data_IF_248197405087
#
_entry.id   IF_248197405087
#
_cell.length_a   1.000
_cell.length_b   1.000
_cell.length_c   1.000
_cell.angle_alpha   90.00
_cell.angle_beta   90.00
_cell.angle_gamma   90.00
#
_symmetry.space_group_name_H-M   'P 1'
#
loop_
_entity.id
_entity.type
_entity.pdbx_description
1 polymer ?
#
# COMPACT_ATOMS: atom_id res chain seq x y z
N UNK A 1 -18.18 27.26 80.88
CA UNK A 1 -18.39 26.04 79.70
C UNK A 1 -19.38 27.31 78.78
N UNK A 2 -18.91 26.82 77.74
CA UNK A 2 -19.16 26.54 76.39
C UNK A 2 -18.06 26.52 75.17
N UNK A 3 -17.89 25.23 75.11
CA UNK A 3 -17.28 25.30 73.88
C UNK A 3 -17.60 25.19 72.70
N UNK A 4 -17.46 26.37 72.04
CA UNK A 4 -17.88 26.33 70.40
C UNK A 4 -17.92 25.27 69.83
N UNK A 5 -18.82 23.88 69.48
CA UNK A 5 -18.43 23.16 68.83
C UNK A 5 -18.22 23.48 66.82
N UNK A 6 -16.78 23.80 66.64
CA UNK A 6 -16.91 23.86 65.64
C UNK A 6 -17.80 22.92 64.47
N UNK A 7 -18.82 23.14 63.72
CA UNK A 7 -19.32 22.49 62.94
C UNK A 7 -18.36 22.44 61.70
N UNK A 8 -17.21 21.16 61.64
CA UNK A 8 -15.99 21.64 60.50
C UNK A 8 -17.32 20.70 59.42
N UNK A 9 -18.12 21.65 58.72
CA UNK A 9 -18.93 21.32 57.94
C UNK A 9 -17.69 20.72 56.64
N UNK A 10 -17.94 19.60 56.44
CA UNK A 10 -17.54 18.69 55.62
C UNK A 10 -17.14 19.08 53.73
N UNK A 11 -16.28 20.09 53.84
CA UNK A 11 -16.10 21.07 52.14
C UNK A 11 -15.64 19.42 51.40
N UNK A 12 -15.79 19.59 50.41
CA UNK A 12 -14.88 18.65 49.23
C UNK A 12 -13.91 19.09 48.76
N UNK A 13 -14.12 20.81 48.67
CA UNK A 13 -13.11 21.32 47.77
C UNK A 13 -11.67 21.05 48.17
N UNK A 14 -11.42 20.29 49.50
CA UNK A 14 -10.24 19.84 49.34
C UNK A 14 -9.10 18.62 48.82
N UNK A 15 -10.62 17.74 48.56
CA UNK A 15 -10.57 16.73 48.13
C UNK A 15 -10.38 16.30 47.03
N UNK A 16 -11.42 17.20 46.25
CA UNK A 16 -11.77 17.60 44.61
C UNK A 16 -10.40 17.62 43.70
N UNK A 17 -8.98 17.79 44.12
CA UNK A 17 -8.29 17.95 43.08
C UNK A 17 -7.63 16.88 43.05
N UNK A 18 -7.65 16.05 44.57
CA UNK A 18 -6.77 14.19 44.35
C UNK A 18 -7.73 13.37 43.38
N UNK A 19 -9.25 13.53 43.50
CA UNK A 19 -10.37 13.17 43.11
C UNK A 19 -10.06 13.17 41.50
N UNK A 20 -9.58 14.24 40.75
CA UNK A 20 -10.13 14.49 39.64
C UNK A 20 -8.64 14.03 39.04
N UNK A 21 -7.06 14.46 39.83
CA UNK A 21 -6.23 13.72 39.19
C UNK A 21 -6.58 12.31 39.39
N UNK A 22 -6.66 11.62 40.07
CA UNK A 22 -6.90 10.16 39.90
C UNK A 22 -7.42 9.66 38.45
N UNK A 23 -8.83 10.62 38.74
CA UNK A 23 -9.88 9.60 37.45
C UNK A 23 -9.08 10.53 35.90
N UNK A 24 -8.23 11.95 36.09
CA UNK A 24 -7.69 11.89 34.62
C UNK A 24 -6.25 10.92 34.24
N UNK A 25 -5.64 10.40 35.31
CA UNK A 25 -4.24 9.51 35.17
C UNK A 25 -5.48 8.30 34.65
N UNK A 26 -6.40 7.76 35.21
CA UNK A 26 -6.97 6.42 34.96
C UNK A 26 -7.71 6.90 33.34
N UNK A 27 -8.00 8.12 33.25
CA UNK A 27 -8.57 8.22 31.78
C UNK A 27 -7.23 8.34 30.42
N UNK A 28 -6.15 8.83 30.98
CA UNK A 28 -5.05 9.14 30.30
C UNK A 28 -3.94 7.59 30.10
N UNK A 29 -4.09 6.86 30.94
CA UNK A 29 -3.76 5.72 31.29
C UNK A 29 -4.08 5.22 29.82
N UNK A 30 -5.79 4.75 29.71
CA UNK A 30 -6.58 4.14 28.72
C UNK A 30 -6.03 5.14 27.60
N UNK A 31 -6.12 6.02 27.64
CA UNK A 31 -5.54 6.85 26.01
C UNK A 31 -4.50 6.37 25.15
N UNK A 32 -3.17 6.67 26.11
CA UNK A 32 -2.24 6.23 25.91
C UNK A 32 -1.88 4.90 25.43
N UNK A 33 -2.40 3.71 26.20
CA UNK A 33 -2.43 2.22 25.41
C UNK A 33 -3.36 2.62 24.11
N UNK A 34 -4.30 3.06 24.19
CA UNK A 34 -5.38 3.48 23.08
C UNK A 34 -4.11 3.47 21.78
N UNK A 35 -3.69 4.72 21.94
CA UNK A 35 -2.99 5.24 20.98
C UNK A 35 -1.90 4.86 20.48
N UNK A 36 -0.93 3.97 21.60
CA UNK A 36 0.14 3.22 21.14
C UNK A 36 -0.15 2.14 20.77
N UNK A 37 -1.22 1.42 20.84
CA UNK A 37 -1.57 0.43 20.03
C UNK A 37 -1.75 0.72 18.80
N UNK A 38 -2.82 2.17 18.16
CA UNK A 38 -3.01 2.51 17.23
C UNK A 38 -1.70 2.93 16.54
N UNK A 39 -1.16 3.59 16.96
CA UNK A 39 0.31 3.80 16.04
C UNK A 39 0.72 2.85 15.72
N UNK A 40 0.99 1.96 16.66
CA UNK A 40 2.31 0.53 16.03
C UNK A 40 1.52 -0.40 15.43
N UNK A 41 -0.06 -0.28 15.54
CA UNK A 41 -0.76 -1.43 14.41
C UNK A 41 -0.55 -0.17 13.03
N UNK A 42 -0.79 0.66 13.02
CA UNK A 42 -0.01 1.51 11.56
C UNK A 42 1.39 1.73 10.80
N UNK A 43 1.78 1.42 12.05
CA UNK A 43 3.65 1.47 11.66
C UNK A 43 3.51 0.12 11.00
N UNK A 44 3.10 -1.15 11.72
CA UNK A 44 3.07 -2.53 11.34
C UNK A 44 2.74 -2.68 9.68
N UNK A 45 1.11 -2.06 9.41
CA UNK A 45 0.80 -2.21 8.30
C UNK A 45 1.75 -1.05 7.21
N UNK A 46 2.03 -0.31 7.39
CA UNK A 46 2.52 0.19 6.45
C UNK A 46 3.90 -0.75 6.44
N UNK A 47 5.10 -1.65 7.31
CA UNK A 47 5.77 -1.98 7.14
C UNK A 47 5.76 -3.09 6.12
N UNK A 48 4.51 -4.01 6.21
CA UNK A 48 4.37 -4.94 5.76
C UNK A 48 3.58 -4.45 4.46
N UNK A 49 3.13 -3.53 4.20
CA UNK A 49 3.10 -2.80 2.52
C UNK A 49 4.00 -3.01 1.98
N UNK A 50 5.43 -2.59 2.41
CA UNK A 50 6.57 -1.91 1.96
C UNK A 50 6.83 -3.45 2.15
N UNK A 51 6.79 -4.46 2.59
CA UNK A 51 7.34 -5.81 2.30
C UNK A 51 6.80 -6.42 1.37
N UNK A 52 5.02 -6.40 1.26
CA UNK A 52 4.43 -6.79 -0.03
C UNK A 52 5.41 -6.31 -1.58
N UNK A 53 5.43 -5.13 -1.53
CA UNK A 53 6.02 -4.12 -2.44
C UNK A 53 7.12 -4.96 -2.91
N UNK A 54 8.21 -5.34 -1.81
CA UNK A 54 9.47 -5.59 -2.23
C UNK A 54 9.40 -6.78 -2.70
N UNK A 55 8.70 -8.05 -1.97
CA UNK A 55 8.41 -9.25 -2.27
C UNK A 55 7.98 -9.21 -4.16
N UNK A 56 7.09 -8.53 -4.64
CA UNK A 56 6.65 -8.13 -6.28
C UNK A 56 7.78 -7.61 -6.73
N UNK A 57 8.54 -6.88 -6.17
CA UNK A 57 10.06 -6.67 -6.84
C UNK A 57 11.14 -7.91 -6.70
N UNK A 58 11.06 -8.85 -5.87
CA UNK A 58 12.08 -9.69 -5.78
C UNK A 58 11.40 -10.79 -6.80
N UNK A 59 10.08 -11.02 -6.90
CA UNK A 59 9.53 -12.36 -7.79
C UNK A 59 9.34 -12.04 -9.52
N UNK A 60 9.77 -10.69 -9.38
CA UNK A 60 9.91 -10.26 -10.58
C UNK A 60 11.56 -10.81 -11.19
N UNK A 61 12.77 -11.07 -10.63
CA UNK A 61 14.03 -10.74 -10.91
C UNK A 61 14.22 -12.39 -11.43
N UNK A 62 14.79 -12.20 -12.29
CA UNK A 62 16.07 -13.32 -12.69
C UNK A 62 15.23 -13.74 -14.19
N UNK A 63 14.52 -13.24 -14.82
CA UNK A 63 13.98 -13.46 -16.40
C UNK A 63 14.35 -12.64 -17.00
N UNK A 64 15.88 -12.39 -17.40
CA UNK A 64 16.32 -11.92 -18.56
C UNK A 64 16.39 -12.41 -19.80
N UNK A 65 15.47 -12.18 -20.21
CA UNK A 65 15.37 -12.10 -21.89
C UNK A 65 16.18 -11.61 -22.38
N UNK A 66 17.16 -11.44 -23.00
CA UNK A 66 17.62 -11.28 -24.13
C UNK A 66 19.11 -10.33 -23.76
N UNK A 67 20.21 -10.22 -24.83
CA UNK A 67 21.15 -9.00 -25.36
C UNK A 67 20.66 -8.54 -26.56
N UNK A 68 19.38 -8.09 -26.36
CA UNK A 68 18.72 -7.15 -27.84
C UNK A 68 18.71 -5.51 -26.93
N UNK A 69 18.93 -4.72 -28.10
CA UNK A 69 18.63 -2.67 -28.28
C UNK A 69 17.62 -2.36 -27.91
N UNK A 70 16.76 -2.23 -26.96
CA UNK A 70 15.48 -1.89 -26.60
C UNK A 70 15.75 -0.49 -26.47
N UNK A 71 14.47 0.19 -26.97
CA UNK A 71 14.23 2.41 -26.88
C UNK A 71 13.36 1.91 -25.72
N UNK A 72 13.87 2.13 -24.41
CA UNK A 72 12.74 2.25 -23.18
C UNK A 72 11.79 3.38 -23.29
N UNK A 73 12.37 4.55 -23.71
CA UNK A 73 11.73 6.03 -24.46
C UNK A 73 10.39 5.85 -25.32
N UNK A 74 10.24 4.79 -25.75
CA UNK A 74 8.97 4.57 -26.67
C UNK A 74 8.01 4.28 -25.81
N UNK A 75 8.26 3.20 -24.44
CA UNK A 75 7.41 2.93 -22.95
C UNK A 75 6.86 3.77 -21.98
N UNK A 76 7.71 4.70 -22.13
CA UNK A 76 7.03 5.83 -21.40
C UNK A 76 6.58 7.08 -21.91
N UNK A 77 6.07 7.76 -20.79
CA UNK A 77 5.71 9.15 -21.24
C UNK A 77 5.28 9.87 -19.66
N UNK A 78 5.96 11.06 -19.72
CA UNK A 78 6.61 11.93 -18.50
C UNK A 78 6.52 11.00 -17.13
N UNK A 79 7.46 10.51 -17.59
CA UNK A 79 8.08 9.82 -16.30
C UNK A 79 7.00 8.48 -15.72
N UNK A 80 6.27 7.91 -16.66
CA UNK A 80 5.11 7.23 -16.56
C UNK A 80 5.07 5.88 -17.22
N UNK A 81 4.91 4.79 -17.30
CA UNK A 81 4.37 3.83 -18.12
C UNK A 81 3.59 4.29 -19.14
N UNK A 82 3.13 3.95 -20.44
CA UNK A 82 2.70 4.21 -21.47
C UNK A 82 1.85 3.47 -21.92
N UNK A 83 0.87 2.22 -20.75
CA UNK A 83 0.22 1.52 -21.00
C UNK A 83 -0.82 1.33 -22.15
N UNK A 84 -0.76 2.50 -22.47
CA UNK A 84 -1.91 2.01 -24.21
C UNK A 84 -0.79 1.95 -25.33
N UNK A 85 0.32 2.22 -24.93
CA UNK A 85 1.19 2.37 -26.34
C UNK A 85 1.75 0.67 -26.19
N UNK A 86 1.88 0.13 -24.78
CA UNK A 86 1.88 -1.41 -24.38
C UNK A 86 1.30 -2.11 -25.02
N UNK A 87 -0.18 -1.75 -24.57
CA UNK A 87 -1.05 -2.45 -24.81
C UNK A 87 -1.25 -3.08 -26.22
N UNK A 88 -0.80 -1.92 -27.30
CA UNK A 88 -1.02 -1.66 -28.51
C UNK A 88 -0.18 -2.92 -29.28
N UNK A 89 1.21 -2.50 -28.71
CA UNK A 89 2.26 -3.46 -28.81
C UNK A 89 2.07 -4.58 -28.68
N UNK A 90 1.35 -5.26 -27.42
CA UNK A 90 1.01 -6.64 -27.27
C UNK A 90 0.00 -6.99 -28.23
N UNK A 91 -0.73 -6.06 -28.49
CA UNK A 91 -1.61 -6.49 -29.95
C UNK A 91 -1.50 -7.22 -30.81
N UNK A 92 -0.58 -6.26 -31.32
CA UNK A 92 0.23 -6.10 -32.74
C UNK A 92 1.16 -7.82 -32.44
N UNK A 93 1.96 -8.10 -31.66
CA UNK A 93 2.65 -9.40 -31.31
C UNK A 93 1.85 -10.15 -31.59
N UNK A 94 0.51 -10.10 -30.63
CA UNK A 94 -0.11 -11.63 -30.48
C UNK A 94 -0.95 -11.47 -31.71
N UNK A 95 -1.18 -11.03 -32.57
CA UNK A 95 -1.54 -10.80 -33.70
C UNK A 95 -1.30 -11.59 -35.25
N UNK A 96 0.07 -11.69 -35.04
CA UNK A 96 1.55 -12.18 -35.98
C UNK A 96 0.91 -13.63 -36.43
N UNK A 97 0.86 -14.74 -34.79
CA UNK A 97 0.81 -16.20 -35.13
C UNK A 97 -0.67 -16.51 -35.84
N UNK A 98 -2.21 -15.69 -35.41
CA UNK A 98 -3.35 -15.60 -36.06
C UNK A 98 -3.20 -15.51 -37.58
N UNK A 99 -2.44 -14.64 -37.90
CA UNK A 99 -1.99 -14.55 -39.85
C UNK A 99 -1.48 -15.45 -40.18
N UNK A 100 -0.26 -16.04 -39.27
CA UNK A 100 0.46 -17.17 -40.10
C UNK A 100 -0.02 -18.77 -40.29
N UNK A 101 -1.16 -18.35 -39.26
CA UNK A 101 -2.07 -19.97 -39.12
C UNK A 101 -3.04 -19.70 -40.26
N UNK A 102 -3.75 -18.89 -40.79
CA UNK A 102 -4.33 -18.22 -41.70
C UNK A 102 -3.51 -18.77 -42.88
N UNK A 103 -2.48 -18.05 -43.44
CA UNK A 103 -1.63 -18.01 -44.51
C UNK A 103 -1.41 -19.34 -44.76
N UNK A 104 -0.75 -20.67 -44.04
CA UNK A 104 -0.74 -21.97 -44.04
C UNK A 104 -2.07 -22.87 -44.11
N UNK A 105 -3.47 -22.21 -43.98
CA UNK A 105 -4.42 -22.60 -44.61
C UNK A 105 -5.09 -22.43 -45.65
N UNK A 106 -4.72 -21.12 -46.18
CA UNK A 106 -4.96 -20.50 -47.51
C UNK A 106 -4.60 -20.24 -48.77
N UNK A 107 -5.01 -20.65 -49.92
CA UNK A 107 -4.37 -20.78 -50.57
C UNK A 107 -3.19 -19.58 -51.18
N UNK A 108 -1.56 -20.53 -51.49
CA UNK A 108 -0.63 -19.78 -51.04
C UNK A 108 -0.79 -17.57 -52.04
N UNK A 109 -0.16 -16.96 -50.94
CA UNK A 109 -0.54 -15.26 -51.79
C UNK A 109 0.76 -15.11 -52.24
N UNK A 110 1.11 -14.84 -53.35
CA UNK A 110 2.56 -14.36 -53.80
C UNK A 110 3.07 -13.40 -52.92
N UNK A 111 2.68 -12.80 -51.62
CA UNK A 111 3.14 -11.72 -50.79
C UNK A 111 3.90 -12.57 -49.48
N UNK A 112 3.52 -13.83 -49.23
CA UNK A 112 4.12 -14.26 -48.29
C UNK A 112 5.39 -15.94 -48.39
N UNK A 113 6.43 -15.66 -48.93
CA UNK A 113 7.39 -16.39 -48.26
C UNK A 113 7.32 -16.88 -47.36
N UNK A 114 8.44 -17.89 -47.47
CA UNK A 114 8.74 -18.61 -45.99
C UNK A 114 9.93 -17.14 -45.41
N UNK A 115 10.51 -16.48 -45.93
CA UNK A 115 11.23 -15.84 -45.35
C UNK A 115 10.68 -14.38 -45.10
N UNK A 116 9.71 -13.95 -45.49
CA UNK A 116 8.61 -12.91 -44.65
C UNK A 116 7.93 -13.48 -43.42
N UNK A 117 7.20 -14.84 -43.04
CA UNK A 117 6.58 -15.33 -42.27
C UNK A 117 8.14 -15.46 -40.72
N UNK A 118 9.30 -15.85 -41.90
CA UNK A 118 10.51 -16.36 -40.78
C UNK A 118 10.75 -14.56 -39.74
N UNK A 119 10.94 -13.61 -40.72
CA UNK A 119 11.38 -12.43 -40.19
C UNK A 119 10.31 -12.09 -39.37
N UNK A 120 9.04 -12.13 -40.21
CA UNK A 120 8.09 -11.77 -38.54
C UNK A 120 7.65 -12.20 -37.19
N UNK A 121 8.80 -13.53 -37.21
CA UNK A 121 8.08 -14.15 -35.92
C UNK A 121 9.03 -13.66 -35.48
N UNK A 122 10.27 -13.37 -35.99
CA UNK A 122 12.00 -12.94 -35.39
C UNK A 122 11.37 -11.63 -34.31
N UNK A 123 10.80 -10.81 -35.52
CA UNK A 123 10.44 -9.09 -35.11
C UNK A 123 9.60 -9.15 -34.04
N UNK A 124 8.39 -9.97 -34.31
CA UNK A 124 7.65 -9.83 -32.79
C UNK A 124 8.13 -10.34 -31.38
N UNK A 125 8.73 -11.59 -31.96
CA UNK A 125 9.71 -12.39 -30.72
C UNK A 125 10.69 -11.52 -29.90
N UNK A 126 11.03 -10.81 -30.61
CA UNK A 126 12.09 -10.34 -29.83
C UNK A 126 11.72 -8.55 -29.51
N UNK A 127 10.38 -8.06 -29.77
CA UNK A 127 10.15 -6.94 -29.21
C UNK A 127 9.19 -7.64 -27.87
N UNK A 128 8.55 -8.96 -28.22
CA UNK A 128 8.06 -9.38 -26.87
C UNK A 128 8.69 -9.38 -25.31
N UNK A 129 9.89 -9.87 -25.69
CA UNK A 129 11.53 -10.52 -25.49
C UNK A 129 11.92 -9.11 -24.63
N UNK A 130 11.76 -7.93 -25.57
CA UNK A 130 11.54 -6.78 -25.23
C UNK A 130 10.65 -6.25 -24.25
N UNK A 131 10.07 -6.20 -24.30
CA UNK A 131 8.97 -6.03 -23.58
C UNK A 131 9.05 -6.64 -21.90
N UNK A 132 9.35 -7.60 -21.93
CA UNK A 132 9.23 -8.66 -20.60
C UNK A 132 10.09 -8.12 -20.21
N UNK A 133 11.41 -7.96 -20.67
CA UNK A 133 12.72 -7.58 -20.07
C UNK A 133 12.30 -5.87 -19.25
N UNK A 134 11.50 -5.77 -19.94
CA UNK A 134 11.34 -3.92 -19.49
C UNK A 134 10.41 -4.14 -17.98
N UNK A 135 9.60 -5.14 -18.18
CA UNK A 135 8.83 -5.33 -17.27
C UNK A 135 9.48 -6.11 -15.99
N UNK A 136 10.42 -7.02 -16.51
CA UNK A 136 11.24 -7.38 -15.03
C UNK A 136 11.88 -6.40 -14.66
N UNK A 137 12.79 -5.44 -15.25
CA UNK A 137 13.32 -4.08 -14.60
C UNK A 137 12.36 -2.72 -13.88
N UNK A 138 11.51 -2.75 -14.62
CA UNK A 138 10.37 -1.87 -14.05
C UNK A 138 9.10 -2.41 -13.27
N UNK A 139 9.04 -3.56 -12.95
CA UNK A 139 7.90 -4.03 -12.52
C UNK A 139 7.64 -3.48 -11.13
N UNK A 140 6.45 -2.95 -10.56
CA UNK A 140 5.97 -1.82 -11.34
C UNK A 140 6.35 -0.76 -10.27
N UNK A 141 7.38 -0.14 -10.69
CA UNK A 141 8.03 0.78 -10.45
C UNK A 141 8.81 0.24 -9.09
N UNK A 142 9.59 -0.80 -8.60
CA UNK A 142 10.45 -0.73 -7.34
C UNK A 142 11.45 -0.69 -7.44
N UNK A 143 12.68 0.31 -6.72
CA UNK A 143 13.45 0.60 -5.81
C UNK A 143 14.78 -0.28 -6.28
N UNK A 144 15.30 -0.66 -7.21
CA UNK A 144 16.36 -1.66 -7.39
C UNK A 144 17.71 -1.29 -6.34
N UNK A 145 18.59 -2.23 -6.09
CA UNK A 145 20.06 -1.80 -5.73
C UNK A 145 20.76 -1.06 -6.62
N UNK A 146 21.27 -0.03 -6.30
CA UNK A 146 22.59 0.96 -7.57
C UNK A 146 23.35 0.80 -7.74
N UNK A 147 23.66 -0.91 -7.95
CA UNK A 147 24.73 -1.55 -8.33
C UNK A 147 24.68 -2.81 -9.35
N UNK A 148 23.16 -2.92 -9.72
CA UNK A 148 23.28 -3.43 -11.07
C UNK A 148 23.53 -2.73 -11.95
N UNK A 149 24.69 -3.37 -12.80
CA UNK A 149 25.04 -3.08 -14.11
C UNK A 149 24.01 -3.28 -15.26
N UNK A 150 23.55 -2.44 -15.80
CA UNK A 150 22.48 -2.18 -16.78
C UNK A 150 21.54 -1.70 -16.59
N UNK A 151 21.22 -0.96 -15.83
CA UNK A 151 19.75 0.06 -15.62
C UNK A 151 19.98 1.21 -16.63
N UNK A 152 18.96 0.96 -17.51
CA UNK A 152 18.79 2.12 -18.63
C UNK A 152 18.86 3.43 -17.86
N UNK A 153 19.81 4.44 -18.64
CA UNK A 153 19.37 5.87 -18.43
C UNK A 153 17.75 6.19 -18.56
N UNK A 154 17.43 7.03 -17.70
CA UNK A 154 15.79 7.51 -17.47
C UNK A 154 15.16 6.75 -16.53
N UNK A 155 15.47 5.96 -15.93
CA UNK A 155 14.66 4.80 -15.23
C UNK A 155 14.66 5.12 -13.37
N UNK A 156 15.54 6.00 -12.98
CA UNK A 156 15.79 6.45 -11.92
C UNK A 156 15.26 7.45 -11.61
N UNK A 157 14.26 7.79 -11.66
CA UNK A 157 12.86 9.14 -11.51
C UNK A 157 11.61 8.33 -11.12
N UNK A 158 11.26 7.12 -12.18
CA UNK A 158 10.05 6.49 -12.28
C UNK A 158 10.32 5.47 -10.21
N UNK A 159 11.33 5.22 -10.01
CA UNK A 159 11.46 3.89 -9.03
C UNK A 159 10.69 4.81 -7.74
N UNK A 160 9.87 4.30 -7.17
CA UNK A 160 9.49 4.45 -6.18
C UNK A 160 10.45 4.12 -4.92
N UNK A 161 10.23 4.40 -3.75
CA UNK A 161 11.26 4.01 -2.63
C UNK A 161 9.99 3.22 -1.71
N UNK A 162 8.63 3.93 -1.55
CA UNK A 162 7.80 3.14 -0.09
C UNK A 162 6.39 2.69 -1.29
N UNK A 163 5.97 2.17 -0.88
CA UNK A 163 4.19 1.86 -0.83
C UNK A 163 3.54 3.13 -1.07
N UNK A 164 2.29 3.72 -2.16
CA UNK A 164 1.40 4.24 -2.34
C UNK A 164 0.29 3.96 -2.80
N UNK A 165 -0.33 4.30 -2.73
CA UNK A 165 -2.00 3.55 -3.25
C UNK A 165 -2.01 4.21 -4.37
N UNK A 166 -1.27 4.81 -5.51
CA UNK A 166 -0.84 5.20 -6.86
C UNK A 166 0.23 3.96 -7.11
N UNK A 167 0.91 3.47 -6.92
CA UNK A 167 1.50 2.24 -7.13
C UNK A 167 0.55 1.15 -6.87
N UNK A 168 0.00 0.95 -5.68
CA UNK A 168 -1.13 -0.34 -6.01
C UNK A 168 -1.90 -0.39 -6.82
N UNK A 169 -2.25 1.08 -7.54
CA UNK A 169 -4.01 0.81 -8.19
C UNK A 169 -2.71 0.76 -9.77
N UNK A 170 -1.09 1.01 -9.86
CA UNK A 170 -0.26 1.05 -10.96
C UNK A 170 -0.15 -1.06 -11.32
N UNK A 171 0.19 -1.12 -10.08
CA UNK A 171 0.10 -2.60 -10.12
C UNK A 171 -1.19 -3.85 -10.33
N UNK A 172 -2.14 -2.95 -10.10
CA UNK A 172 -3.59 -3.96 -10.16
C UNK A 172 -3.83 -4.08 -11.52
N UNK A 173 -3.58 -2.73 -11.95
CA UNK A 173 -4.03 -2.35 -13.92
C UNK A 173 -2.81 -2.96 -14.53
N UNK A 174 -1.62 -3.51 -14.37
CA UNK A 174 -1.00 -3.53 -15.19
C UNK A 174 -0.94 -5.44 -15.18
N UNK A 175 -1.12 -5.51 -14.21
CA UNK A 175 -1.10 -7.26 -13.91
C UNK A 175 -2.64 -7.89 -14.18
N UNK A 176 -3.46 -7.23 -13.94
CA UNK A 176 -4.87 -7.55 -14.88
C UNK A 176 -4.91 -7.68 -16.44
N UNK A 177 -4.08 -6.57 -16.84
CA UNK A 177 -3.73 -6.62 -18.24
C UNK A 177 -3.07 -7.74 -18.30
N UNK A 178 -2.26 -8.00 -18.01
CA UNK A 178 -1.02 -9.22 -18.26
C UNK A 178 -1.92 -10.17 -18.47
N UNK A 179 -2.59 -10.53 -16.99
CA UNK A 179 -3.10 -11.86 -16.72
C UNK A 179 -3.90 -11.53 -17.63
N UNK A 180 -4.69 -10.39 -18.17
CA UNK A 180 -6.14 -11.33 -19.43
C UNK A 180 -5.09 -11.16 -20.55
N UNK A 181 -4.25 -10.42 -20.82
CA UNK A 181 -3.66 -11.04 -22.20
C UNK A 181 -3.31 -12.77 -22.39
N UNK A 182 -2.23 -12.95 -21.51
CA UNK A 182 -2.22 -14.17 -20.95
C UNK A 182 -3.40 -15.43 -21.41
N UNK A 183 -4.40 -15.41 -20.37
CA UNK A 183 -5.37 -15.82 -21.19
C UNK A 183 -6.10 -16.29 -22.01
N UNK A 184 -5.60 -14.97 -22.81
CA UNK A 184 -6.58 -15.06 -24.25
C UNK A 184 -5.65 -15.14 -25.27
N UNK A 185 -4.54 -14.98 -24.96
CA UNK A 185 -3.57 -15.29 -25.97
C UNK A 185 -2.29 -15.83 -26.01
N UNK A 186 -2.38 -16.89 -24.73
CA UNK A 186 -1.27 -17.56 -23.83
C UNK A 186 -0.94 -18.36 -24.93
N UNK A 187 -1.74 -19.49 -25.80
CA UNK A 187 -1.33 -20.56 -26.82
C UNK A 187 -0.61 -19.88 -28.39
N UNK A 188 -0.77 -18.26 -28.42
CA UNK A 188 -0.56 -17.84 -29.49
C UNK A 188 0.72 -17.63 -29.49
N UNK A 189 1.17 -17.07 -28.37
CA UNK A 189 2.19 -16.53 -27.77
C UNK A 189 3.44 -17.28 -27.90
N UNK A 190 3.23 -18.60 -26.51
CA UNK A 190 3.55 -19.84 -26.52
C UNK A 190 3.89 -20.41 -27.85
N UNK A 191 3.21 -20.61 -28.78
CA UNK A 191 3.82 -21.18 -29.80
C UNK A 191 4.68 -20.07 -31.06
N UNK A 192 4.28 -18.73 -30.96
CA UNK A 192 5.36 -17.73 -31.60
C UNK A 192 6.61 -18.44 -30.97
N UNK A 193 7.12 -18.02 -29.53
CA UNK A 193 8.00 -18.14 -29.00
C UNK A 193 8.68 -19.82 -29.34
N UNK A 194 8.38 -20.90 -29.67
CA UNK A 194 8.66 -22.13 -29.68
C UNK A 194 8.99 -21.84 -31.15
N UNK A 195 8.19 -21.25 -32.37
CA UNK A 195 9.09 -21.09 -33.70
C UNK A 195 9.97 -20.57 -33.57
N UNK A 196 10.70 -18.92 -32.51
CA UNK A 196 11.57 -17.95 -32.64
C UNK A 196 12.33 -18.93 -31.87
N UNK A 197 12.37 -19.92 -31.34
CA UNK A 197 13.26 -20.75 -30.13
C UNK A 197 14.21 -21.86 -31.23
N UNK A 198 13.35 -22.22 -32.59
CA UNK A 198 13.59 -22.90 -33.54
C UNK A 198 14.70 -22.26 -34.14
N UNK A 199 14.44 -21.27 -34.83
CA UNK A 199 14.91 -20.15 -35.85
C UNK A 199 15.79 -20.32 -35.21
N UNK A 200 16.16 -19.22 -34.13
CA UNK A 200 17.38 -19.26 -33.17
C UNK A 200 18.54 -20.46 -32.96
N UNK A 201 17.82 -21.68 -32.83
CA UNK A 201 18.75 -22.36 -32.63
C UNK A 201 19.38 -23.26 -34.13
N UNK A 202 18.35 -22.95 -35.06
CA UNK A 202 19.03 -22.98 -36.34
C UNK A 202 20.45 -21.85 -36.51
N UNK A 203 20.26 -20.81 -36.74
CA UNK A 203 20.97 -19.73 -36.97
C UNK A 203 22.34 -19.33 -35.90
N UNK A 204 22.24 -19.53 -34.48
CA UNK A 204 23.26 -20.01 -33.21
C UNK A 204 23.94 -21.03 -33.27
N UNK A 205 23.75 -22.24 -34.09
CA UNK A 205 24.53 -23.46 -33.72
C UNK A 205 25.96 -23.89 -33.28
N UNK A 206 26.76 -22.83 -32.51
CA UNK A 206 27.63 -22.64 -32.24
C UNK A 206 28.11 -22.31 -30.85
N UNK A 207 27.02 -21.72 -30.08
CA UNK A 207 26.86 -20.96 -28.67
C UNK A 207 26.90 -22.10 -27.62
N UNK A 208 27.21 -22.45 -26.39
CA UNK A 208 27.26 -23.31 -25.18
C UNK A 208 26.45 -22.73 -24.80
N UNK A 209 25.21 -21.86 -25.15
CA UNK A 209 23.96 -21.17 -24.49
C UNK A 209 22.90 -21.55 -24.99
N UNK A 210 22.39 -22.45 -24.98
CA UNK A 210 20.88 -22.63 -24.78
C UNK A 210 20.00 -21.64 -24.16
N UNK A 211 19.54 -20.42 -24.97
CA UNK A 211 18.77 -19.88 -24.21
C UNK A 211 17.08 -20.23 -24.63
N UNK A 212 15.98 -20.50 -23.64
CA UNK A 212 14.84 -21.14 -23.70
C UNK A 212 14.23 -19.99 -23.52
N UNK A 213 13.74 -19.50 -24.52
CA UNK A 213 13.07 -18.24 -24.17
C UNK A 213 11.09 -18.97 -24.18
N UNK A 214 10.83 -19.57 -24.62
CA UNK A 214 9.35 -20.00 -23.84
C UNK A 214 9.37 -20.18 -22.47
N UNK A 215 10.62 -20.90 -22.07
CA UNK A 215 10.20 -21.05 -20.70
C UNK A 215 11.01 -19.82 -19.76
N UNK A 216 11.06 -18.76 -20.59
CA UNK A 216 11.14 -17.70 -19.90
C UNK A 216 10.05 -16.54 -19.66
N UNK A 217 9.36 -16.94 -21.20
CA UNK A 217 7.94 -16.26 -21.39
C UNK A 217 6.71 -16.83 -20.39
N UNK A 218 7.26 -17.93 -20.30
CA UNK A 218 5.83 -18.71 -18.88
C UNK A 218 6.25 -18.59 -17.51
N UNK A 219 7.38 -18.57 -17.28
CA UNK A 219 8.27 -18.24 -15.92
C UNK A 219 7.54 -16.88 -15.41
N UNK A 220 7.24 -15.78 -16.82
CA UNK A 220 7.24 -14.32 -16.55
C UNK A 220 5.57 -14.18 -16.29
N UNK A 221 4.40 -15.27 -17.16
CA UNK A 221 3.19 -14.75 -16.73
C UNK A 221 2.65 -15.77 -15.54
N UNK A 222 3.69 -16.64 -15.47
CA UNK A 222 3.48 -17.55 -14.21
C UNK A 222 3.76 -16.45 -12.80
N UNK A 223 4.57 -15.54 -13.13
CA UNK A 223 4.55 -14.83 -11.92
C UNK A 223 3.61 -13.54 -11.88
N UNK A 224 3.65 -13.65 -13.01
CA UNK A 224 1.55 -12.11 -13.31
C UNK A 224 0.99 -13.21 -12.73
N UNK A 225 0.32 -13.97 -12.36
CA UNK A 225 -0.76 -14.87 -11.66
C UNK A 225 -0.32 -15.04 -10.39
N UNK A 226 1.14 -15.09 -10.39
CA UNK A 226 0.86 -15.36 -8.41
C UNK A 226 0.70 -14.37 -8.16
N UNK A 227 0.92 -12.93 -8.53
CA UNK A 227 0.43 -11.77 -8.33
C UNK A 227 -0.98 -10.90 -8.15
N UNK A 228 -1.39 -11.73 -9.11
CA UNK A 228 -2.82 -11.49 -9.37
C UNK A 228 -3.73 -12.42 -8.28
N UNK A 229 -3.12 -13.55 -7.86
CA UNK A 229 -3.91 -14.85 -7.03
C UNK A 229 -3.22 -14.83 -5.91
N UNK A 230 -1.96 -14.18 -5.01
CA UNK A 230 -1.52 -14.22 -3.78
C UNK A 230 -1.76 -12.54 -3.04
N UNK A 231 -0.50 -12.10 -4.10
CA UNK A 231 0.22 -10.63 -3.76
C UNK A 231 -1.40 -9.40 -3.68
N UNK A 232 -1.75 -9.00 -4.52
CA UNK A 232 -2.76 -8.33 -4.79
C UNK A 232 -4.20 -8.64 -4.05
N UNK A 233 -5.03 -9.64 -3.35
CA UNK A 233 -5.59 -9.05 -2.63
C UNK A 233 -5.34 -9.17 -0.87
N UNK A 234 -3.96 -9.55 -1.07
CA UNK A 234 -3.29 -9.76 0.92
C UNK A 234 -2.92 -7.95 0.74
N UNK A 235 -2.48 -7.27 -0.41
CA UNK A 235 -2.45 -5.67 -0.26
C UNK A 235 -3.58 -5.31 -0.54
N UNK A 236 -4.91 -5.33 -1.18
CA UNK A 236 -5.88 -4.72 -0.54
C UNK A 236 -6.65 -5.06 0.30
N UNK A 237 -6.06 -6.02 1.28
CA UNK A 237 -6.67 -6.33 2.29
C UNK A 237 -5.77 -5.51 3.50
N UNK A 238 -4.48 -5.20 3.71
CA UNK A 238 -4.09 -3.99 4.55
C UNK A 238 -3.95 -3.08 3.95
N UNK A 239 -4.20 -2.24 2.82
CA UNK A 239 -4.49 -0.99 2.43
C UNK A 239 -5.79 -0.79 2.82
N UNK A 240 -6.62 -1.42 2.87
CA UNK A 240 -7.79 -0.62 3.82
C UNK A 240 -8.24 -0.98 4.63
N UNK A 241 -7.13 -1.81 5.78
CA UNK A 241 -6.96 -1.77 7.26
C UNK A 241 -5.89 -0.51 7.40
N UNK A 242 -5.35 -0.17 6.30
CA UNK A 242 -4.42 1.35 6.91
C UNK A 242 -5.14 2.35 6.27
N UNK A 243 -6.22 2.66 5.68
CA UNK A 243 -6.91 3.20 5.44
C UNK A 243 -8.05 3.44 5.96
N UNK A 244 -8.66 2.46 6.92
CA UNK A 244 -9.37 2.70 8.09
C UNK A 244 -8.85 3.46 9.18
N UNK A 245 -7.74 2.43 9.87
CA UNK A 245 -7.00 3.36 10.87
C UNK A 245 -6.66 4.69 10.61
N UNK A 246 -6.20 5.41 9.18
CA UNK A 246 -5.59 6.81 8.96
C UNK A 246 -7.35 8.02 9.22
N UNK A 247 -7.72 7.29 8.08
CA UNK A 247 -9.08 8.04 7.71
C UNK A 247 -9.94 8.02 8.38
N UNK A 248 -10.25 7.26 9.18
CA UNK A 248 -11.62 6.66 10.35
C UNK A 248 -11.17 7.23 12.01
N UNK A 249 -9.86 6.72 12.40
CA UNK A 249 -9.48 7.24 13.69
C UNK A 249 -8.49 8.22 13.70
N UNK A 250 -8.60 8.81 12.35
CA UNK A 250 -7.60 10.29 12.39
C UNK A 250 -6.76 10.61 13.58
N UNK A 251 -5.78 9.56 14.13
CA UNK A 251 -5.39 9.33 14.97
C UNK A 251 -5.09 10.53 15.74
N UNK A 252 -3.90 11.21 14.52
CA UNK A 252 -2.91 12.36 15.03
C UNK A 252 -4.10 13.61 15.44
N UNK A 253 -5.47 13.87 14.18
CA UNK A 253 -6.32 14.71 15.04
C UNK A 253 -6.67 14.17 16.30
N UNK A 254 -7.36 13.08 16.99
CA UNK A 254 -7.95 12.85 17.86
C UNK A 254 -6.88 12.79 19.24
N UNK A 255 -5.69 12.48 19.27
CA UNK A 255 -4.51 12.69 20.01
C UNK A 255 -4.39 13.60 20.10
N UNK A 256 -4.54 14.43 19.45
CA UNK A 256 -4.18 16.52 19.39
C UNK A 256 -5.54 17.08 20.35
N UNK A 257 -6.62 16.39 19.75
CA UNK A 257 -7.96 16.91 20.81
C UNK A 257 -7.80 15.85 21.66
N UNK A 258 -7.32 14.76 22.47
CA UNK A 258 -7.58 14.37 23.65
C UNK A 258 -5.88 15.17 24.47
N UNK A 259 -5.54 15.34 23.84
CA UNK A 259 -3.88 16.56 24.88
C UNK A 259 -5.02 17.71 25.16
N UNK A 260 -5.01 18.58 24.34
CA UNK A 260 -5.95 19.86 24.46
C UNK A 260 -7.16 19.35 25.67
N UNK A 261 -7.94 18.63 25.39
CA UNK A 261 -9.01 18.37 26.27
C UNK A 261 -8.21 18.29 27.91
N UNK A 262 -7.37 17.10 27.73
CA UNK A 262 -6.96 16.78 29.02
C UNK A 262 -6.40 18.38 29.94
N UNK A 263 -5.39 18.91 28.95
CA UNK A 263 -4.83 20.23 29.74
C UNK A 263 -6.29 21.15 30.25
N UNK A 264 -7.61 20.94 29.13
CA UNK A 264 -8.49 21.49 29.96
C UNK A 264 -9.21 21.14 31.34
N UNK A 265 -9.08 20.09 31.24
CA UNK A 265 -9.85 19.19 32.34
C UNK A 265 -8.80 19.70 33.54
N UNK A 266 -7.47 19.51 33.58
CA UNK A 266 -6.77 19.92 35.14
C UNK A 266 -6.73 21.21 35.02
N UNK A 267 -6.77 21.98 34.03
CA UNK A 267 -6.90 23.44 34.41
C UNK A 267 -7.81 23.50 35.33
N UNK A 268 -9.29 23.33 34.74
CA UNK A 268 -10.70 23.54 35.18
C UNK A 268 -10.84 22.57 36.74
N UNK A 269 -10.57 21.36 36.45
CA UNK A 269 -10.68 20.31 37.60
C UNK A 269 -9.98 20.08 39.11
N UNK A 270 -8.73 20.91 38.41
CA UNK A 270 -7.37 20.75 39.37
C UNK A 270 -6.82 22.09 39.75
N UNK A 271 -6.36 23.32 39.22
CA UNK A 271 -6.31 24.50 39.35
C UNK A 271 -7.46 25.30 39.66
N UNK A 272 -8.25 25.41 39.05
CA UNK A 272 -9.36 26.77 39.48
C UNK A 272 -9.84 25.91 40.55
N UNK A 273 -10.51 24.71 41.14
CA UNK A 273 -11.11 24.78 42.53
C UNK A 273 -10.01 24.99 43.69
N UNK A 274 -8.27 24.54 43.78
CA UNK A 274 -7.23 25.02 44.08
C UNK A 274 -7.11 26.63 44.55
N UNK A 275 -7.04 27.01 42.84
CA UNK A 275 -7.60 28.52 43.45
C UNK A 275 -8.54 29.49 44.19
N UNK A 276 -9.64 29.04 43.62
CA UNK A 276 -11.18 29.26 44.46
C UNK A 276 -10.81 28.79 45.78
N UNK A 277 -10.12 27.53 46.60
CA UNK A 277 -10.51 27.20 47.65
C UNK A 277 -9.25 28.09 48.08
N UNK A 278 -8.29 28.73 47.75
CA UNK A 278 -7.04 29.20 48.35
C UNK A 278 -7.61 30.98 48.43
N UNK A 279 -8.29 31.32 47.56
CA UNK A 279 -8.98 32.65 47.42
C UNK A 279 -10.28 33.10 48.29
N UNK A 280 -11.00 31.86 48.91
CA UNK A 280 -12.49 32.09 49.49
C UNK A 280 -12.40 31.20 50.68
N UNK A 281 -11.93 31.92 52.01
CA UNK A 281 -12.15 31.26 52.88
C UNK A 281 -13.52 31.06 53.67
N UNK A 282 -14.61 31.87 52.79
CA UNK A 282 -16.02 31.98 53.46
C UNK A 282 -16.91 30.64 53.68
N UNK A 283 -17.48 30.43 54.86
CA UNK A 283 -18.52 29.00 55.45
C UNK A 283 -19.78 28.82 54.73
N UNK A 284 -19.95 29.77 53.59
CA UNK A 284 -21.37 29.53 52.65
C UNK A 284 -21.59 28.81 51.44
N UNK A 285 -20.54 28.22 51.22
CA UNK A 285 -20.36 27.88 49.82
C UNK A 285 -21.13 26.26 49.69
N UNK A 286 -21.03 25.85 50.26
CA UNK A 286 -21.33 23.97 50.33
C UNK A 286 -22.60 23.76 49.49
N UNK A 287 -23.65 24.42 48.87
CA UNK A 287 -24.23 24.20 47.26
C UNK A 287 -23.55 24.66 46.12
N UNK A 288 -22.70 25.68 46.07
CA UNK A 288 -21.88 26.13 45.08
C UNK A 288 -20.82 24.77 44.67
N UNK A 289 -20.05 24.10 45.76
CA UNK A 289 -18.90 23.01 45.38
C UNK A 289 -19.81 22.10 44.75
N UNK A 290 -21.09 21.24 45.21
CA UNK A 290 -21.47 20.38 44.28
C UNK A 290 -21.94 20.71 42.88
N UNK A 291 -22.27 22.31 42.57
CA UNK A 291 -22.40 22.42 40.92
C UNK A 291 -20.79 22.11 40.64
N UNK A 292 -19.73 22.79 40.82
CA UNK A 292 -18.50 22.54 40.39
C UNK A 292 -18.05 21.28 39.90
N UNK A 293 -18.61 20.55 41.52
CA UNK A 293 -17.83 18.97 41.11
C UNK A 293 -18.92 18.26 40.03
N UNK A 294 -19.91 18.25 39.61
CA UNK A 294 -20.84 18.22 38.27
C UNK A 294 -20.39 18.36 37.05
N UNK A 295 -20.50 20.05 37.24
CA UNK A 295 -19.90 20.73 36.05
C UNK A 295 -18.61 19.85 35.64
N UNK A 296 -17.61 19.86 37.08
CA UNK A 296 -15.54 19.35 36.52
C UNK A 296 -16.05 17.98 36.00
N UNK A 297 -17.21 16.83 36.88
CA UNK A 297 -16.64 16.02 36.50
C UNK A 297 -17.55 15.01 35.11
N UNK A 298 -18.37 16.20 34.91
CA UNK A 298 -19.92 15.62 33.68
C UNK A 298 -18.56 15.38 32.36
N UNK A 299 -17.36 16.16 31.91
CA UNK A 299 -16.79 15.80 30.64
C UNK A 299 -15.93 14.67 30.78
N UNK A 300 -15.59 14.19 31.94
CA UNK A 300 -14.80 12.95 31.86
C UNK A 300 -15.93 11.82 31.61
N UNK A 301 -16.93 11.73 31.89
CA UNK A 301 -18.13 10.88 32.30
C UNK A 301 -18.47 10.71 29.74
N UNK A 302 -18.67 11.98 29.85
CA UNK A 302 -18.88 12.53 28.23
C UNK A 302 -17.85 11.67 26.97
N UNK A 303 -16.19 11.64 27.61
CA UNK A 303 -15.41 11.12 26.81
C UNK A 303 -15.12 9.64 27.35
N UNK A 304 -15.27 9.22 28.50
CA UNK A 304 -15.24 8.11 28.62
C UNK A 304 -16.74 7.24 27.64
N UNK A 305 -17.93 7.32 27.69
CA UNK A 305 -18.30 6.92 26.08
C UNK A 305 -18.51 7.04 25.10
N UNK A 306 -17.80 8.11 24.77
CA UNK A 306 -17.26 8.32 23.63
C UNK A 306 -16.17 7.47 22.99
N UNK A 307 -15.57 7.26 23.59
CA UNK A 307 -14.63 6.42 23.86
C UNK A 307 -15.07 5.00 23.83
N UNK A 308 -15.95 4.99 24.86
CA UNK A 308 -16.19 3.45 24.85
C UNK A 308 -17.62 2.96 23.54
N UNK A 309 -18.37 3.91 23.44
CA UNK A 309 -18.76 3.62 21.96
C UNK A 309 -17.91 3.22 20.99
N UNK A 310 -16.75 3.86 20.30
CA UNK A 310 -15.56 4.06 19.37
C UNK A 310 -14.95 2.52 19.45
N UNK A 311 -14.60 2.16 20.87
CA UNK A 311 -14.00 0.68 21.08
C UNK A 311 -15.33 -0.59 21.22
N UNK A 312 -16.41 -0.25 21.30
CA UNK A 312 -17.07 -1.21 20.93
C UNK A 312 -17.34 -1.52 19.52
N UNK A 313 -17.16 -0.42 18.68
CA UNK A 313 -17.50 -0.71 17.14
C UNK A 313 -15.87 -0.98 16.79
N UNK A 314 -15.33 -1.03 17.18
CA UNK A 314 -14.09 -1.81 16.61
C UNK A 314 -14.28 -3.89 17.00
N UNK A 315 -14.63 -4.00 17.84
CA UNK A 315 -14.91 -5.60 18.26
C UNK A 315 -16.07 -6.08 17.60
N UNK A 316 -16.78 -5.12 16.54
CA UNK A 316 -17.70 -5.95 15.88
C UNK A 316 -17.34 -5.89 14.34
N UNK A 317 -16.00 -5.56 13.75
CA UNK A 317 -15.53 -5.92 12.74
C UNK A 317 -14.46 -6.83 12.39
#
# INVERSE_FOLDING_TARGET
MRKGKSIMGNSILPILPAIHATILSIIFAVLIVFFFYSYQTVSNLKDQLNDLRTEVAQSMRGQICSPLKFELEEYFKDDTLNHLNIMKKLGEISSVMGSIEITKTAPPHPRMDEDYIEKSIIESSEQLLGLITVFTYIYPYCERPKNEKGVPTGISNIMRKEYTPEWKNDLVRLNSYLSWFWRTRGEGITKLISEYDKIFAKKHTTQTFRLNFSRSVEDFFSQVQFIETKIIPELSEKSYKLNFYEKRFRIKTHLVSAFILAITMLIVGVFLPLFIHLYIQHPQIKQIELVFLIITVLPYLCILLYYLKKTLELKLI
#
